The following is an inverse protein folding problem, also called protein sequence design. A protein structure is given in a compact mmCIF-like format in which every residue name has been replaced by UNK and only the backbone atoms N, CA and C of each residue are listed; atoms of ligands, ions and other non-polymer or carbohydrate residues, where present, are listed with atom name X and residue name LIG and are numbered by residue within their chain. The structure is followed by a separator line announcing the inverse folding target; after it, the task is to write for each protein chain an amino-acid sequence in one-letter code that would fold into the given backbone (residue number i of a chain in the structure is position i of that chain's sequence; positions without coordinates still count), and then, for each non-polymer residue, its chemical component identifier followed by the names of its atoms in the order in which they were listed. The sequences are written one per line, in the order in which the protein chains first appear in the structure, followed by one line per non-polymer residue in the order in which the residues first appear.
data_IF_978196728190
#
_entry.id   IF_978196728190
#
_cell.length_a   1.000
_cell.length_b   1.000
_cell.length_c   1.000
_cell.angle_alpha   90.00
_cell.angle_beta   90.00
_cell.angle_gamma   90.00
#
_symmetry.space_group_name_H-M   'P 1'
#
loop_
_entity.id
_entity.type
_entity.pdbx_description
1 polymer ?
#
# COMPACT_ATOMS: atom_id res chain seq x y z
N UNK A 1 17.34 22.45 48.97
CA UNK A 1 17.98 22.09 47.93
C UNK A 1 16.85 20.96 47.45
N UNK A 2 15.65 21.24 47.01
CA UNK A 2 14.76 20.30 46.31
C UNK A 2 15.11 20.62 44.81
N UNK A 3 15.51 19.52 44.12
CA UNK A 3 14.98 19.38 42.78
C UNK A 3 14.07 18.49 42.41
N UNK A 4 12.97 19.83 41.66
CA UNK A 4 12.14 19.07 41.06
C UNK A 4 12.55 18.06 39.63
N UNK A 5 12.10 17.29 39.60
CA UNK A 5 11.35 15.88 38.58
C UNK A 5 10.52 16.87 37.93
N UNK A 6 11.03 17.31 36.45
CA UNK A 6 10.14 17.48 35.80
C UNK A 6 9.41 15.88 35.15
N UNK A 7 7.91 15.89 34.93
CA UNK A 7 7.63 14.86 34.77
C UNK A 7 7.23 14.69 33.39
N UNK A 8 8.18 15.53 32.44
CA UNK A 8 7.45 15.58 30.92
C UNK A 8 7.93 14.38 29.93
N UNK A 9 9.02 13.81 30.09
CA UNK A 9 9.50 12.92 28.99
C UNK A 9 9.18 11.18 28.50
N UNK A 10 8.12 10.87 29.24
CA UNK A 10 7.40 9.68 29.18
C UNK A 10 6.23 9.59 28.19
N UNK A 11 5.36 10.55 27.83
CA UNK A 11 4.42 10.60 26.98
C UNK A 11 4.07 10.48 25.60
N UNK A 12 6.06 10.97 24.72
CA UNK A 12 6.24 10.66 23.55
C UNK A 12 6.56 9.13 22.86
N UNK A 13 6.89 8.50 23.80
CA UNK A 13 7.90 7.42 23.63
C UNK A 13 7.13 6.25 23.13
N UNK A 14 5.46 5.94 23.16
CA UNK A 14 4.63 5.11 23.01
C UNK A 14 4.02 4.57 21.53
N UNK A 15 4.16 6.69 21.48
CA UNK A 15 3.10 6.64 20.11
C UNK A 15 3.62 5.95 18.84
N UNK A 16 4.28 5.80 18.64
CA UNK A 16 4.85 5.56 16.65
C UNK A 16 4.45 4.31 16.85
N UNK A 17 5.13 3.26 18.19
CA UNK A 17 5.28 1.91 17.96
C UNK A 17 3.83 1.54 18.20
N UNK A 18 2.76 2.29 18.75
CA UNK A 18 1.44 1.90 18.47
C UNK A 18 1.18 1.63 17.42
N UNK A 19 1.60 3.22 16.47
CA UNK A 19 1.16 3.46 15.36
C UNK A 19 1.57 2.20 14.43
N UNK A 20 2.50 1.74 14.25
CA UNK A 20 3.42 0.61 13.41
C UNK A 20 2.62 -0.18 14.10
N UNK A 21 1.91 -0.79 15.04
CA UNK A 21 1.37 -1.75 15.20
C UNK A 21 -0.10 -1.63 14.60
N UNK A 22 -0.89 -0.66 14.69
CA UNK A 22 -2.10 -0.17 14.15
C UNK A 22 -1.58 -0.42 12.21
N UNK A 23 -0.81 -0.23 12.16
CA UNK A 23 -0.67 0.01 10.60
C UNK A 23 -0.76 -1.72 10.31
N UNK A 24 0.05 -2.82 10.92
CA UNK A 24 -0.11 -4.22 10.94
C UNK A 24 -1.26 -4.99 10.97
N UNK A 25 -2.22 -4.08 11.86
CA UNK A 25 -3.15 -4.61 12.56
C UNK A 25 -4.13 -4.62 10.90
N UNK A 26 -4.29 -3.25 10.33
CA UNK A 26 -4.86 -2.61 9.34
C UNK A 26 -4.30 -3.26 7.92
N UNK A 27 -3.17 -3.79 7.85
CA UNK A 27 -2.76 -4.37 6.35
C UNK A 27 -3.31 -6.06 6.78
N UNK A 28 -3.01 -6.58 8.14
CA UNK A 28 -3.60 -7.76 7.62
C UNK A 28 -4.85 -8.32 7.52
N UNK A 29 -5.44 -7.06 7.98
CA UNK A 29 -7.24 -6.84 7.81
C UNK A 29 -7.21 -6.88 6.44
N UNK A 30 -6.57 -6.16 5.70
CA UNK A 30 -6.52 -5.80 4.28
C UNK A 30 -6.15 -7.41 3.89
N UNK A 31 -5.07 -8.34 3.99
CA UNK A 31 -4.82 -9.61 3.48
C UNK A 31 -5.91 -10.39 3.70
N UNK A 32 -6.47 -10.43 4.67
CA UNK A 32 -7.91 -11.28 4.88
C UNK A 32 -9.32 -11.00 4.21
N UNK A 33 -9.36 -9.61 4.22
CA UNK A 33 -10.56 -9.13 2.98
C UNK A 33 -10.39 -9.52 1.59
N UNK A 34 -8.96 -9.63 1.62
CA UNK A 34 -8.95 -10.09 -0.45
C UNK A 34 -8.93 -11.03 -0.38
N UNK A 35 -8.14 -11.92 0.89
CA UNK A 35 -8.28 -13.87 0.51
C UNK A 35 -10.02 -13.84 0.67
N UNK A 36 -10.73 -13.42 1.55
CA UNK A 36 -12.02 -13.37 1.53
C UNK A 36 -12.81 -13.63 0.18
N UNK A 37 -12.73 -12.64 -0.45
CA UNK A 37 -12.83 -11.98 -1.66
C UNK A 37 -12.87 -13.60 -2.81
N UNK A 38 -11.33 -13.68 -2.53
CA UNK A 38 -11.12 -14.39 -3.57
C UNK A 38 -11.70 -15.83 -3.33
N UNK A 39 -11.79 -16.35 -1.77
CA UNK A 39 -12.75 -17.46 -1.70
C UNK A 39 -14.27 -17.53 -1.39
N UNK A 40 -15.14 -16.41 -1.47
CA UNK A 40 -16.13 -16.09 -1.86
C UNK A 40 -16.71 -16.02 -3.26
N UNK A 41 -16.24 -15.07 -3.84
CA UNK A 41 -16.11 -14.90 -5.62
C UNK A 41 -15.57 -15.15 -6.59
N UNK A 42 -14.57 -16.06 -6.07
CA UNK A 42 -13.88 -16.67 -7.20
C UNK A 42 -14.31 -17.40 -8.90
N UNK A 43 -15.24 -18.06 -8.55
CA UNK A 43 -16.46 -17.90 -9.95
C UNK A 43 -16.87 -16.66 -10.36
N UNK A 44 -16.96 -15.60 -9.69
CA UNK A 44 -17.44 -14.45 -10.46
C UNK A 44 -16.22 -13.65 -11.30
N UNK A 45 -14.92 -13.54 -10.52
CA UNK A 45 -14.12 -12.80 -10.84
C UNK A 45 -12.50 -13.64 -11.11
N UNK A 46 -12.28 -13.98 -12.20
CA UNK A 46 -11.54 -14.74 -12.66
C UNK A 46 -10.00 -13.90 -12.20
N UNK A 47 -9.19 -14.38 -10.93
CA UNK A 47 -8.08 -14.00 -10.27
C UNK A 47 -7.03 -13.43 -11.64
N UNK A 48 -6.84 -14.20 -13.05
CA UNK A 48 -5.95 -14.27 -13.82
C UNK A 48 -6.21 -12.95 -14.54
N UNK A 49 -7.35 -13.13 -15.64
CA UNK A 49 -7.72 -12.19 -16.39
C UNK A 49 -8.48 -11.04 -15.60
N UNK A 50 -8.63 -10.49 -14.39
CA UNK A 50 -9.79 -9.70 -13.83
C UNK A 50 -9.05 -9.51 -12.80
N UNK A 51 -8.96 -7.59 -12.18
CA UNK A 51 -8.39 -6.90 -11.58
C UNK A 51 -9.58 -6.91 -10.43
N UNK A 52 -8.78 -6.96 -9.17
CA UNK A 52 -8.80 -6.71 -7.50
C UNK A 52 -10.12 -5.97 -7.99
N UNK A 53 -10.21 -4.58 -8.60
CA UNK A 53 -11.18 -3.73 -8.59
C UNK A 53 -12.00 -4.10 -8.97
N UNK A 54 -11.95 -5.31 -9.77
CA UNK A 54 -13.62 -5.98 -10.33
C UNK A 54 -14.59 -6.59 -9.47
N UNK A 55 -14.01 -6.81 -8.12
CA UNK A 55 -14.78 -7.20 -7.10
C UNK A 55 -16.13 -6.26 -6.91
N UNK A 56 -15.72 -4.74 -6.99
CA UNK A 56 -16.41 -4.11 -6.23
C UNK A 56 -18.11 -3.94 -7.89
N UNK A 57 -17.85 -4.57 -8.55
CA UNK A 57 -18.90 -4.84 -9.40
C UNK A 57 -19.86 -5.95 -9.22
N UNK A 58 -19.45 -6.66 -8.40
CA UNK A 58 -20.51 -7.84 -8.05
C UNK A 58 -21.16 -7.39 -6.53
N UNK A 59 -22.35 -7.77 -6.36
CA UNK A 59 -23.44 -7.78 -5.28
C UNK A 59 -22.19 -7.96 -4.29
N UNK A 60 -22.45 -8.12 -2.96
CA UNK A 60 -22.14 -8.49 -1.66
C UNK A 60 -20.71 -8.57 -2.04
N UNK A 61 -19.93 -8.65 -3.07
CA UNK A 61 -18.43 -7.62 -2.97
C UNK A 61 -18.16 -7.03 -2.62
N UNK A 62 -18.88 -5.85 -3.29
CA UNK A 62 -18.25 -4.71 -2.91
C UNK A 62 -18.10 -3.97 -2.06
N UNK A 63 -18.58 -3.97 -0.76
CA UNK A 63 -18.15 -3.90 0.61
C UNK A 63 -16.96 -4.36 1.39
N UNK A 64 -16.91 -5.59 0.84
CA UNK A 64 -15.86 -6.55 1.60
C UNK A 64 -14.54 -5.68 0.47
N UNK A 65 -14.53 -5.73 -0.96
CA UNK A 65 -13.68 -4.60 -1.56
C UNK A 65 -13.26 -3.26 -0.92
N UNK A 66 -14.40 -2.87 -0.62
CA UNK A 66 -13.58 -1.22 -0.14
C UNK A 66 -13.46 -1.19 1.60
N UNK A 67 -13.72 -2.16 2.22
CA UNK A 67 -13.16 -2.57 3.77
C UNK A 67 -11.60 -2.81 2.97
N UNK A 68 -11.33 -3.68 2.36
CA UNK A 68 -10.06 -4.33 2.21
C UNK A 68 -9.01 -2.91 1.48
N UNK A 69 -9.53 -2.38 0.65
CA UNK A 69 -8.62 -0.94 0.31
C UNK A 69 -8.74 -0.14 1.09
N UNK A 70 -9.83 -0.21 2.20
CA UNK A 70 -9.87 0.74 2.91
C UNK A 70 -9.10 0.76 4.62
N UNK A 71 -8.87 -1.00 4.60
CA UNK A 71 -7.81 -1.14 5.79
C UNK A 71 -6.15 -0.67 5.11
N UNK A 72 -5.88 -1.38 3.77
CA UNK A 72 -4.89 -0.59 3.24
C UNK A 72 -4.54 0.74 3.24
N UNK A 73 -5.58 1.54 3.10
CA UNK A 73 -5.01 3.48 3.06
C UNK A 73 -5.23 3.08 4.93
N UNK A 74 -5.62 2.74 5.50
CA UNK A 74 -5.64 3.11 7.14
C UNK A 74 -4.51 2.69 7.03
N UNK A 75 -3.80 1.41 7.08
CA UNK A 75 -2.71 0.73 7.29
C UNK A 75 -1.12 1.54 6.94
N UNK A 76 -1.54 2.54 5.25
CA UNK A 76 -0.97 2.87 5.07
C UNK A 76 -0.44 4.45 5.67
N UNK A 77 -1.23 5.20 6.33
CA UNK A 77 -1.99 5.80 6.92
C UNK A 77 -1.45 6.01 8.49
N UNK A 78 -1.41 4.99 9.06
CA UNK A 78 -0.77 4.32 9.83
C UNK A 78 0.48 4.50 10.14
N UNK A 79 0.88 3.97 9.03
CA UNK A 79 2.36 3.94 8.58
C UNK A 79 3.29 5.33 8.88
N UNK A 80 2.46 6.07 7.67
CA UNK A 80 2.50 7.68 7.56
C UNK A 80 2.89 7.99 8.69
N UNK A 81 2.21 8.39 9.75
CA UNK A 81 1.75 9.25 10.98
C UNK A 81 3.01 8.42 12.08
N UNK A 82 3.02 6.96 12.09
CA UNK A 82 4.10 6.41 12.58
C UNK A 82 5.60 6.84 11.95
N UNK A 83 5.85 7.07 11.27
CA UNK A 83 6.86 7.43 10.36
C UNK A 83 7.61 9.51 10.75
N UNK A 84 6.15 9.76 10.71
CA UNK A 84 6.42 11.56 11.10
C UNK A 84 6.44 11.76 12.22
N UNK A 85 6.41 10.49 13.28
CA UNK A 85 6.20 10.58 14.95
C UNK A 85 7.48 10.08 15.20
N UNK A 86 8.35 9.32 14.30
CA UNK A 86 9.27 8.54 14.30
C UNK A 86 10.29 9.93 14.98
N UNK A 87 10.03 11.02 14.11
CA UNK A 87 11.11 11.60 14.38
C UNK A 87 13.14 11.16 13.55
N UNK A 88 12.67 10.26 12.98
CA UNK A 88 13.90 9.85 11.77
C UNK A 88 14.48 10.17 10.97
N UNK A 89 15.62 10.69 10.31
CA UNK A 89 16.31 12.00 9.04
C UNK A 89 15.85 11.68 8.31
N UNK A 90 14.27 11.48 7.80
CA UNK A 90 13.80 10.80 6.13
C UNK A 90 14.06 11.87 5.43
N UNK A 91 13.68 13.38 5.84
CA UNK A 91 13.45 14.49 4.90
C UNK A 91 11.80 14.38 4.94
N UNK A 92 11.02 15.67 4.02
CA UNK A 92 10.39 15.62 3.92
C UNK A 92 9.67 15.15 2.43
N UNK A 93 10.40 14.62 1.62
CA UNK A 93 9.90 14.33 0.58
C UNK A 93 9.71 12.22 0.44
N UNK A 94 10.10 11.98 1.89
CA UNK A 94 9.74 10.09 1.84
C UNK A 94 8.25 10.42 2.41
N UNK A 95 7.84 10.93 3.18
CA UNK A 95 6.51 10.67 3.65
C UNK A 95 5.55 11.58 2.68
N UNK A 96 5.99 12.85 2.42
CA UNK A 96 5.45 13.33 1.36
C UNK A 96 4.87 12.31 0.47
N UNK A 97 5.75 11.34 -0.14
CA UNK A 97 5.49 10.51 -1.41
C UNK A 97 4.68 9.51 -0.83
N UNK A 98 4.81 8.82 0.47
CA UNK A 98 4.12 7.85 1.34
C UNK A 98 2.63 8.16 1.22
N UNK A 99 2.44 9.61 1.63
CA UNK A 99 1.40 10.40 1.95
C UNK A 99 0.51 10.55 0.41
N UNK A 100 1.06 10.14 -0.83
CA UNK A 100 0.40 10.42 -2.06
C UNK A 100 0.05 9.04 -2.18
N UNK A 101 0.61 7.76 -1.82
CA UNK A 101 0.33 6.68 -2.02
C UNK A 101 -0.68 6.28 -0.92
N UNK A 102 -0.66 7.40 0.05
CA UNK A 102 -2.39 6.74 1.24
C UNK A 102 -3.20 7.42 0.47
N UNK A 103 -3.72 8.55 0.15
CA UNK A 103 -4.49 9.04 -0.69
C UNK A 103 -5.00 8.80 -2.10
N UNK A 104 -4.24 7.97 -2.40
CA UNK A 104 -4.52 7.47 -3.86
C UNK A 104 -5.15 6.02 -3.26
N UNK A 105 -4.56 5.39 -2.60
CA UNK A 105 -5.28 4.41 -1.92
C UNK A 105 -6.74 4.58 -0.77
N UNK A 106 -6.83 5.60 -0.63
CA UNK A 106 -8.11 6.11 -0.17
C UNK A 106 -8.78 6.87 -1.06
N UNK A 107 -8.85 6.99 -2.34
CA UNK A 107 -9.36 7.44 -3.18
C UNK A 107 -9.74 6.29 -4.06
N UNK A 108 -9.34 5.16 -4.26
CA UNK A 108 -9.29 3.85 -5.14
C UNK A 108 -10.79 3.17 -3.79
N UNK A 109 -10.43 3.86 -3.26
CA UNK A 109 -11.88 3.33 -1.83
C UNK A 109 -13.14 3.48 -2.02
N UNK A 110 -12.88 4.75 -2.47
CA UNK A 110 -14.39 6.10 -2.41
C UNK A 110 -14.56 6.24 -3.80
N UNK A 111 -14.01 6.08 -5.05
CA UNK A 111 -14.16 5.71 -6.37
C UNK A 111 -14.66 4.97 -7.02
N UNK A 112 -15.81 4.29 -7.33
CA UNK A 112 -15.40 2.66 -7.83
C UNK A 112 -14.98 2.96 -9.15
N UNK A 113 -14.24 1.64 -9.70
CA UNK A 113 -13.84 1.58 -11.25
C UNK A 113 -14.85 0.91 -11.96
N UNK A 114 -14.83 1.26 -13.62
CA UNK A 114 -15.40 1.25 -14.41
C UNK A 114 -15.99 -0.44 -14.88
N UNK A 115 -16.51 -0.94 -15.72
CA UNK A 115 -16.52 -2.21 -16.03
C UNK A 115 -15.63 -2.51 -17.15
N UNK A 116 -14.82 -3.20 -17.17
CA UNK A 116 -14.18 -3.44 -18.40
C UNK A 116 -14.76 -3.23 -19.98
N UNK A 117 -14.32 -2.58 -20.54
CA UNK A 117 -15.26 -2.11 -22.27
C UNK A 117 -16.54 -1.43 -22.03
N UNK A 118 -16.57 -1.02 -20.65
CA UNK A 118 -17.79 0.04 -20.65
C UNK A 118 -17.31 1.50 -21.23
N UNK A 119 -17.80 2.55 -20.82
CA UNK A 119 -17.63 3.87 -21.24
C UNK A 119 -17.18 4.52 -19.80
N UNK A 120 -15.77 4.98 -20.56
CA UNK A 120 -15.43 5.48 -19.05
C UNK A 120 -15.71 7.06 -18.44
N UNK A 121 -15.84 6.45 -17.11
CA UNK A 121 -17.13 7.68 -16.18
C UNK A 121 -15.86 8.59 -15.45
N UNK A 122 -16.17 9.64 -14.50
CA UNK A 122 -15.48 10.24 -13.81
C UNK A 122 -15.01 9.21 -12.67
N UNK A 123 -15.79 8.25 -12.08
CA UNK A 123 -15.78 7.80 -10.85
C UNK A 123 -14.58 6.95 -11.24
N UNK A 124 -14.87 6.12 -12.31
CA UNK A 124 -13.68 4.99 -12.89
C UNK A 124 -12.02 6.05 -13.13
N UNK A 125 -12.04 6.89 -13.78
CA UNK A 125 -11.09 8.05 -14.32
C UNK A 125 -10.43 8.30 -12.89
N UNK A 126 -10.78 8.90 -12.18
CA UNK A 126 -10.28 9.36 -10.29
C UNK A 126 -9.82 7.66 -9.93
N UNK A 127 -10.73 6.83 -10.22
CA UNK A 127 -9.68 5.38 -9.52
C UNK A 127 -9.09 4.98 -10.45
N UNK A 128 -8.38 5.38 -11.97
CA UNK A 128 -7.17 4.55 -12.58
C UNK A 128 -6.19 5.58 -11.90
N UNK A 129 -6.28 6.73 -12.06
CA UNK A 129 -5.07 7.69 -11.94
C UNK A 129 -4.90 7.49 -10.01
N UNK A 130 -5.44 7.68 -9.59
CA UNK A 130 -5.64 7.38 -7.77
C UNK A 130 -4.45 5.88 -7.58
N UNK A 131 -5.25 4.50 -8.15
CA UNK A 131 -4.52 3.42 -8.09
C UNK A 131 -3.10 3.55 -8.86
N UNK A 132 -2.78 4.04 -10.07
CA UNK A 132 -1.51 4.19 -11.00
C UNK A 132 -0.64 5.08 -10.11
N UNK A 133 -1.18 6.33 -9.17
CA UNK A 133 -0.63 7.00 -8.55
C UNK A 133 -0.36 6.40 -7.28
N UNK A 134 -0.62 5.19 -6.47
CA UNK A 134 -0.36 4.53 -5.05
C UNK A 134 0.40 3.41 -5.70
N UNK A 135 0.67 3.34 -6.73
CA UNK A 135 1.50 1.80 -7.36
C UNK A 135 2.83 2.60 -7.53
N UNK A 136 2.89 4.12 -7.72
CA UNK A 136 4.07 4.48 -8.39
C UNK A 136 5.01 4.82 -6.96
N UNK A 137 3.98 5.50 -6.20
CA UNK A 137 4.36 6.43 -4.93
C UNK A 137 4.97 5.44 -3.61
N UNK A 138 4.14 3.99 -3.49
CA UNK A 138 4.74 3.62 -2.15
C UNK A 138 6.03 2.64 -2.76
N UNK A 139 6.62 2.39 -3.54
CA UNK A 139 8.03 1.68 -3.68
C UNK A 139 9.13 2.95 -3.87
N UNK A 140 8.40 3.67 -4.49
CA UNK A 140 8.89 5.41 -4.53
C UNK A 140 9.26 5.71 -2.96
N UNK A 141 8.72 5.76 -1.79
CA UNK A 141 8.71 5.88 -0.49
C UNK A 141 9.77 4.92 0.09
N UNK A 142 9.46 3.36 -0.41
CA UNK A 142 10.49 2.39 0.17
C UNK A 142 11.59 2.81 -0.53
N UNK A 143 12.43 3.25 -1.54
CA UNK A 143 13.51 3.57 -1.86
C UNK A 143 14.08 4.86 -1.29
N UNK A 144 13.58 5.91 -1.08
CA UNK A 144 13.39 7.08 -0.18
C UNK A 144 14.10 6.81 1.07
N UNK A 145 13.47 6.06 2.09
CA UNK A 145 13.03 5.45 3.46
C UNK A 145 14.44 4.44 3.02
N UNK A 146 14.81 3.86 2.22
CA UNK A 146 16.14 2.83 2.38
C UNK A 146 17.18 3.59 2.11
N UNK A 147 17.25 4.81 1.41
CA UNK A 147 18.39 5.34 1.22
C UNK A 147 18.73 6.29 2.48
N UNK A 148 17.66 6.93 3.09
CA UNK A 148 17.86 7.59 4.16
C UNK A 148 18.51 6.92 5.54
N UNK A 149 17.87 5.72 5.75
CA UNK A 149 18.03 4.70 7.10
C UNK A 149 19.10 4.02 6.92
N UNK A 150 19.99 4.11 5.68
CA UNK A 150 21.11 2.91 5.61
C UNK A 150 21.86 3.22 6.78
N UNK A 151 22.53 4.78 7.36
CA UNK A 151 23.38 4.68 8.23
C UNK A 151 22.27 4.93 9.84
N UNK A 152 21.56 4.63 9.80
CA UNK A 152 20.76 4.43 11.18
C UNK A 152 20.59 3.35 11.47
N UNK A 153 21.02 3.11 12.90
CA UNK A 153 21.27 1.55 13.10
C UNK A 153 20.01 1.92 14.30
N UNK A 154 19.13 0.83 14.83
CA UNK A 154 18.88 -0.40 14.54
C UNK A 154 18.46 -0.56 13.01
N UNK A 155 17.71 0.34 12.21
CA UNK A 155 16.80 0.50 11.80
C UNK A 155 17.56 -0.41 10.28
N UNK A 156 18.86 0.36 10.07
CA UNK A 156 19.48 -0.60 8.86
C UNK A 156 19.40 -1.88 8.59
N UNK A 157 19.51 -2.35 9.33
CA UNK A 157 19.08 -4.08 8.85
C UNK A 157 18.12 -4.45 8.07
N UNK A 158 17.13 -3.13 8.03
CA UNK A 158 15.61 -3.51 7.68
C UNK A 158 15.97 -3.00 5.95
N UNK A 159 16.59 -2.14 5.61
CA UNK A 159 17.04 -1.72 4.56
C UNK A 159 16.86 -2.05 3.25
N UNK A 160 17.81 -3.72 3.26
CA UNK A 160 18.25 -4.62 2.04
C UNK A 160 16.78 -4.82 1.86
N UNK A 161 15.66 -5.03 2.79
CA UNK A 161 14.45 -5.98 2.36
C UNK A 161 13.67 -4.60 1.86
N UNK A 162 13.52 -3.30 2.15
CA UNK A 162 12.38 -2.86 2.24
C UNK A 162 13.14 -2.18 0.55
N UNK A 163 14.61 -1.85 0.43
CA UNK A 163 15.31 -1.50 -0.84
C UNK A 163 14.31 -2.92 -2.32
N UNK A 164 14.96 -3.99 -2.36
CA UNK A 164 14.26 -5.01 -2.66
C UNK A 164 12.81 -4.86 -2.81
N UNK A 165 11.97 -5.10 -2.23
CA UNK A 165 10.67 -5.52 -2.30
C UNK A 165 9.94 -4.00 -3.26
N UNK A 166 10.82 -3.09 -2.72
CA UNK A 166 10.66 -1.64 -3.35
C UNK A 166 10.49 -1.59 -5.01
N UNK A 167 11.95 -2.46 -5.34
CA UNK A 167 12.51 -2.67 -7.19
C UNK A 167 11.52 -3.82 -7.68
N UNK A 168 11.16 -4.90 -6.49
CA UNK A 168 10.60 -5.66 -7.22
C UNK A 168 9.00 -4.86 -7.25
N UNK A 169 8.53 -4.10 -6.61
CA UNK A 169 7.44 -3.89 -6.49
C UNK A 169 7.14 -2.92 -7.88
N UNK A 170 8.31 -2.48 -8.21
CA UNK A 170 8.64 -1.24 -9.09
C UNK A 170 8.32 -1.71 -10.69
N UNK A 171 8.96 -2.91 -10.82
CA UNK A 171 9.50 -4.19 -11.87
C UNK A 171 7.82 -4.37 -12.00
N UNK A 172 6.99 -4.78 -11.12
CA UNK A 172 5.41 -5.35 -10.86
C UNK A 172 4.59 -4.40 -11.22
N UNK A 173 4.78 -3.48 -10.70
CA UNK A 173 3.82 -2.41 -11.47
C UNK A 173 3.99 -1.86 -12.82
N UNK A 174 5.42 -1.42 -13.12
CA UNK A 174 5.46 -1.23 -14.53
C UNK A 174 4.97 -2.41 -15.59
N UNK A 175 5.39 -3.63 -15.56
CA UNK A 175 4.23 -5.21 -15.74
C UNK A 175 2.79 -4.92 -16.01
N UNK A 176 2.37 -4.47 -14.84
CA UNK A 176 1.46 -4.03 -14.98
C UNK A 176 0.60 -3.42 -15.73
N UNK A 177 1.23 -1.75 -15.28
CA UNK A 177 1.14 -0.84 -16.62
C UNK A 177 0.99 -1.20 -18.04
N UNK A 178 1.87 -2.24 -18.66
CA UNK A 178 2.04 -2.73 -19.58
C UNK A 178 0.64 -3.42 -19.95
N UNK A 179 0.64 -4.51 -19.31
CA UNK A 179 -0.51 -5.23 -19.45
C UNK A 179 -1.94 -4.45 -19.85
N UNK A 180 -1.67 -3.59 -19.03
CA UNK A 180 -3.28 -2.94 -18.69
C UNK A 180 -3.06 -1.69 -20.24
N UNK A 181 -2.61 -1.07 -20.39
CA UNK A 181 -2.08 -0.70 -21.65
C UNK A 181 -2.18 -1.23 -22.70
N UNK A 182 -1.61 -2.73 -22.86
CA UNK A 182 -1.80 -3.22 -23.88
C UNK A 182 -3.12 -4.08 -24.14
N UNK A 183 -3.92 -3.95 -22.74
CA UNK A 183 -5.68 -4.65 -23.03
C UNK A 183 -6.42 -3.66 -23.50
N UNK A 184 -5.97 -2.35 -23.26
CA UNK A 184 -6.70 -1.29 -23.77
C UNK A 184 -6.76 -1.20 -25.05
N UNK A 185 -5.51 -1.30 -25.70
CA UNK A 185 -5.45 -1.24 -27.26
C UNK A 185 -6.14 -2.71 -27.81
N UNK A 186 -5.83 -3.68 -27.26
CA UNK A 186 -6.14 -5.07 -28.06
C UNK A 186 -6.64 -6.10 -27.09
N UNK A 187 -8.15 -5.81 -26.55
CA UNK A 187 -8.64 -6.68 -25.59
C UNK A 187 -8.40 -8.19 -25.97
N UNK A 188 -7.97 -8.81 -26.81
CA UNK A 188 -7.45 -10.32 -27.02
C UNK A 188 -6.51 -11.27 -27.15
N UNK A 189 -5.68 -10.11 -26.79
CA UNK A 189 -4.24 -10.55 -26.80
C UNK A 189 -3.90 -11.09 -25.24
N UNK A 190 -2.54 -11.76 -25.80
CA UNK A 190 -2.70 -12.43 -24.33
C UNK A 190 -1.88 -11.46 -23.14
N UNK A 191 -1.85 -10.55 -23.07
CA UNK A 191 -1.44 -9.54 -22.04
C UNK A 191 -2.97 -9.33 -20.87
N UNK A 192 -3.91 -8.68 -21.30
CA UNK A 192 -5.17 -8.84 -21.39
C UNK A 192 -5.55 -10.06 -20.43
N UNK A 193 -4.98 -11.36 -21.13
CA UNK A 193 -5.25 -12.36 -20.25
C UNK A 193 -4.68 -12.49 -18.93
N UNK A 194 -3.52 -11.77 -18.59
CA UNK A 194 -2.92 -11.98 -17.45
C UNK A 194 -2.99 -10.99 -16.25
N UNK A 195 -3.94 -9.61 -16.99
CA UNK A 195 -4.01 -8.79 -16.60
C UNK A 195 -4.03 -8.66 -14.73
N UNK A 196 -5.02 -9.20 -14.60
CA UNK A 196 -5.39 -9.36 -12.47
C UNK A 196 -4.45 -10.65 -12.01
N UNK A 197 -3.40 -11.30 -12.62
CA UNK A 197 -2.24 -11.91 -11.98
C UNK A 197 -1.41 -10.69 -12.07
N UNK A 198 -0.46 -9.87 -12.96
CA UNK A 198 -0.06 -8.92 -12.81
C UNK A 198 -0.15 -8.12 -11.34
N UNK A 199 -1.31 -7.77 -11.60
CA UNK A 199 -2.32 -6.57 -10.53
C UNK A 199 -1.48 -7.42 -9.16
N UNK A 200 -2.03 -8.68 -9.15
CA UNK A 200 -2.32 -9.43 -7.91
C UNK A 200 -0.74 -9.35 -7.17
N UNK A 201 -0.08 -9.45 -7.79
CA UNK A 201 1.40 -10.23 -7.76
C UNK A 201 2.24 -8.46 -7.17
N UNK A 202 1.50 -7.35 -7.65
CA UNK A 202 2.13 -6.24 -7.69
C UNK A 202 1.00 -5.20 -6.23
N UNK A 203 0.26 -6.20 -6.01
CA UNK A 203 -0.33 -5.72 -4.96
C UNK A 203 -0.06 -6.23 -3.56
N UNK A 204 0.57 -7.16 -3.97
CA UNK A 204 0.62 -8.55 -3.24
C UNK A 204 2.45 -8.06 -2.91
N UNK A 205 3.43 -7.68 -3.47
CA UNK A 205 5.02 -6.84 -3.19
C UNK A 205 4.58 -5.94 -2.52
N UNK A 206 3.38 -4.35 -2.63
CA UNK A 206 3.57 -3.45 -1.80
C UNK A 206 2.76 -3.65 -0.59
N UNK A 207 1.80 -4.67 -0.72
CA UNK A 207 1.61 -5.21 1.12
C UNK A 207 3.10 -5.47 1.71
N UNK A 208 3.55 -6.55 1.31
CA UNK A 208 5.12 -6.64 1.60
C UNK A 208 5.80 -5.63 2.13
N UNK A 209 5.93 -5.04 1.39
CA UNK A 209 6.70 -3.41 1.44
C UNK A 209 6.31 -2.53 2.58
N UNK A 210 5.11 -2.22 2.42
CA UNK A 210 4.53 -1.32 3.63
C UNK A 210 4.58 -2.66 5.01
N UNK A 211 4.37 -3.73 5.17
CA UNK A 211 5.37 -4.48 6.64
C UNK A 211 6.20 -4.14 6.71
N UNK A 212 7.05 -4.09 6.00
CA UNK A 212 8.57 -4.22 6.06
C UNK A 212 8.83 -2.81 6.78
N UNK A 213 8.42 -1.49 5.74
CA UNK A 213 8.64 -0.56 6.38
C UNK A 213 8.12 -0.40 8.08
N UNK A 214 6.62 -0.89 8.14
CA UNK A 214 6.20 -0.75 9.47
C UNK A 214 7.22 -1.64 10.17
N UNK A 215 7.66 -2.93 9.92
CA UNK A 215 8.48 -3.48 10.93
C UNK A 215 9.65 -2.09 11.28
N UNK A 216 10.18 -1.67 10.22
CA UNK A 216 11.31 -1.12 10.59
C UNK A 216 10.93 0.14 11.80
N UNK A 217 9.88 0.73 11.58
CA UNK A 217 9.17 1.42 12.55
C UNK A 217 9.56 1.08 13.92
N UNK A 218 8.88 -0.35 14.24
CA UNK A 218 8.90 -0.95 15.18
C UNK A 218 10.04 -1.23 15.92
N UNK A 219 10.86 -1.53 14.83
CA UNK A 219 12.48 -1.89 15.90
C UNK A 219 13.54 -0.80 15.92
N UNK A 220 12.74 0.60 15.61
CA UNK A 220 14.30 1.51 15.82
C UNK A 220 14.59 1.66 16.47
N UNK A 221 14.02 0.89 18.01
CA UNK A 221 14.39 1.08 19.65
C UNK A 221 14.61 0.36 20.72
N UNK A 222 15.31 -0.60 19.97
CA UNK A 222 15.77 -1.94 20.76
C UNK A 222 16.93 -1.75 21.20
N UNK A 223 17.42 -0.29 21.40
CA UNK A 223 18.94 -0.47 22.78
C UNK A 223 18.93 1.29 22.78
#
# INVERSE_FOLDING_TARGET
MHVLLSPHAAAGHGGHSRLASAAHSALTGSVALATMLHLGWSEQVDPVGQTLSDYVLHEGAATLFIACVGCAAAGSAALLAALLRSRLPVGAVAPATLGVGCAGLALCAVFRTDEAGSTQSLSGLVHRHAAGASLAALPAAGLLLARRLRGHRPTSARTPRIRQLSWASSGAALLFLGTHVSASRSPSNGAARVLGLAERVTLGLEIALLFAMADALRTGRNR
#
